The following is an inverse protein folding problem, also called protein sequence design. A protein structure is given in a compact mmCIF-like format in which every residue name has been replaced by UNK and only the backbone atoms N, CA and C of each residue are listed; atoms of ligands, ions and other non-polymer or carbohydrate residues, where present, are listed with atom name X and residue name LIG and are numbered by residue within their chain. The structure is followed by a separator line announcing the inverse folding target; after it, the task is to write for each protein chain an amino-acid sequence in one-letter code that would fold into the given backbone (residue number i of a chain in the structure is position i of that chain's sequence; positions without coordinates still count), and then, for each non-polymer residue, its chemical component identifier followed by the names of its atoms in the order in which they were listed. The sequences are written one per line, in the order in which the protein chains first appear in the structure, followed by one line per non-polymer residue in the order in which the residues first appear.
data_IF_201765650908
#
_entry.id   IF_201765650908
#
_cell.length_a   1.000
_cell.length_b   1.000
_cell.length_c   1.000
_cell.angle_alpha   90.00
_cell.angle_beta   90.00
_cell.angle_gamma   90.00
#
_symmetry.space_group_name_H-M   'P 1'
#
loop_
_entity.id
_entity.type
_entity.pdbx_description
1 polymer ?
#
# COMPACT_ATOMS: atom_id res chain seq x y z
N UNK A 1 -3.49 -8.47 -24.83
CA UNK A 1 -3.80 -7.50 -24.11
C UNK A 1 -2.96 -7.35 -23.80
N UNK A 2 -2.08 -5.92 -23.97
CA UNK A 2 -1.17 -5.49 -22.60
C UNK A 2 -1.54 -4.23 -21.56
N UNK A 3 -1.82 -5.44 -20.63
CA UNK A 3 -2.09 -4.73 -18.93
C UNK A 3 -1.18 -3.75 -18.82
N UNK A 4 -2.05 -2.20 -17.97
CA UNK A 4 -1.06 -1.32 -17.67
C UNK A 4 -0.44 -1.71 -16.90
N UNK A 5 -0.57 -3.03 -15.71
CA UNK A 5 -0.03 -3.07 -14.50
C UNK A 5 1.27 -4.30 -15.48
N UNK A 6 1.17 -4.84 -16.55
CA UNK A 6 2.76 -5.03 -17.13
C UNK A 6 3.88 -4.10 -17.55
N UNK A 7 3.24 -2.65 -18.08
CA UNK A 7 4.13 -1.78 -18.40
C UNK A 7 4.51 -1.00 -17.28
N UNK A 8 4.30 -1.16 -16.34
CA UNK A 8 4.26 -0.25 -15.39
C UNK A 8 5.25 -1.13 -14.16
N UNK A 9 4.82 -2.46 -13.91
CA UNK A 9 5.61 -3.56 -12.76
C UNK A 9 7.20 -4.00 -13.78
N UNK A 10 6.25 -4.93 -14.97
CA UNK A 10 7.93 -5.50 -15.45
C UNK A 10 8.81 -4.36 -15.92
N UNK A 11 8.31 -3.55 -16.90
CA UNK A 11 9.10 -2.37 -17.98
C UNK A 11 9.40 -1.49 -16.94
N UNK A 12 8.81 -1.56 -15.42
CA UNK A 12 9.43 -0.09 -14.93
C UNK A 12 9.50 1.39 -15.49
N UNK A 13 7.80 1.23 -16.09
CA UNK A 13 8.07 2.92 -17.07
C UNK A 13 6.94 3.36 -15.88
N UNK A 14 7.43 4.56 -16.28
CA UNK A 14 7.13 5.90 -15.02
C UNK A 14 5.22 6.03 -15.97
N UNK A 15 4.48 5.95 -15.03
CA UNK A 15 2.80 6.65 -15.29
C UNK A 15 3.04 8.31 -15.82
N UNK A 16 2.16 8.85 -16.83
CA UNK A 16 2.18 9.56 -17.36
C UNK A 16 3.46 10.55 -18.32
N UNK A 17 4.38 9.53 -18.17
CA UNK A 17 5.68 9.98 -18.86
C UNK A 17 5.83 8.88 -20.52
N UNK A 18 6.03 9.55 -21.57
CA UNK A 18 6.12 9.63 -22.82
C UNK A 18 7.70 8.06 -22.21
N UNK A 19 7.35 7.03 -22.94
CA UNK A 19 8.07 5.93 -23.03
C UNK A 19 8.15 5.46 -24.23
N UNK A 20 9.26 4.18 -24.61
CA UNK A 20 9.27 3.70 -26.09
C UNK A 20 9.14 1.83 -25.61
N UNK A 21 8.75 1.65 -26.73
CA UNK A 21 8.55 -0.13 -26.50
C UNK A 21 8.74 -0.61 -27.60
N UNK A 22 9.84 -1.46 -27.73
CA UNK A 22 10.49 -1.84 -28.76
C UNK A 22 10.35 -3.42 -28.28
N UNK A 23 9.13 -4.32 -29.58
CA UNK A 23 8.79 -5.26 -29.53
C UNK A 23 9.07 -6.40 -30.87
N UNK A 24 9.79 -7.30 -30.26
CA UNK A 24 10.02 -8.86 -31.78
C UNK A 24 9.73 -9.80 -31.15
N UNK A 25 9.49 -10.51 -32.37
CA UNK A 25 9.41 -12.04 -32.39
C UNK A 25 10.49 -12.64 -32.26
N UNK A 26 10.83 -13.69 -31.59
CA UNK A 26 11.86 -14.93 -31.59
C UNK A 26 11.34 -16.02 -32.04
N UNK A 27 11.54 -16.69 -33.13
CA UNK A 27 10.99 -18.05 -33.45
C UNK A 27 12.14 -19.13 -33.18
N UNK A 28 12.43 -20.18 -32.20
CA UNK A 28 13.21 -21.33 -32.35
C UNK A 28 12.71 -22.61 -33.09
N UNK A 29 13.33 -23.21 -33.55
CA UNK A 29 13.20 -24.72 -34.81
C UNK A 29 13.81 -25.39 -33.55
N UNK A 30 12.78 -26.28 -32.92
CA UNK A 30 13.40 -27.73 -32.47
C UNK A 30 14.65 -27.63 -31.08
N UNK A 31 15.71 -28.31 -31.48
CA UNK A 31 16.50 -28.27 -30.33
C UNK A 31 17.40 -27.56 -31.25
N UNK A 32 17.37 -27.06 -32.54
CA UNK A 32 18.33 -26.26 -33.34
C UNK A 32 19.06 -24.90 -32.64
N UNK A 33 20.04 -24.27 -32.44
CA UNK A 33 20.40 -22.87 -32.30
C UNK A 33 20.26 -21.70 -33.22
N UNK A 34 19.35 -22.46 -34.04
CA UNK A 34 18.85 -21.05 -35.34
C UNK A 34 17.61 -20.39 -34.61
N UNK A 35 17.52 -19.37 -34.29
CA UNK A 35 16.95 -18.42 -34.39
C UNK A 35 16.32 -17.49 -35.48
N UNK A 36 15.23 -17.40 -35.49
CA UNK A 36 14.22 -16.68 -36.46
C UNK A 36 14.17 -15.17 -36.00
N UNK A 37 14.48 -13.86 -36.28
CA UNK A 37 14.39 -12.97 -35.36
C UNK A 37 13.83 -12.10 -36.24
N UNK A 38 12.06 -11.65 -36.17
CA UNK A 38 11.40 -10.59 -36.90
C UNK A 38 11.95 -9.22 -37.01
N UNK A 39 11.99 -8.35 -37.84
CA UNK A 39 12.28 -7.09 -37.24
C UNK A 39 11.20 -6.68 -36.15
N UNK A 40 12.12 -5.15 -35.36
CA UNK A 40 11.45 -3.81 -34.23
C UNK A 40 10.53 -3.54 -34.63
N UNK A 41 9.37 -3.50 -33.96
CA UNK A 41 8.26 -2.83 -33.93
C UNK A 41 8.22 -1.53 -32.91
N UNK A 42 7.98 -0.33 -33.01
CA UNK A 42 8.53 0.90 -31.97
C UNK A 42 6.93 1.27 -31.59
N UNK A 43 6.67 1.17 -29.95
CA UNK A 43 5.65 2.04 -30.07
C UNK A 43 5.85 2.95 -28.99
N UNK A 44 5.73 4.17 -29.29
CA UNK A 44 5.49 5.08 -28.34
C UNK A 44 4.17 5.39 -27.35
N UNK A 45 4.45 4.87 -26.12
CA UNK A 45 3.10 5.06 -24.86
C UNK A 45 3.27 6.31 -24.00
N UNK A 46 2.30 6.02 -23.12
CA UNK A 46 2.30 6.92 -22.05
C UNK A 46 1.54 6.31 -20.89
N UNK A 47 2.04 5.45 -20.42
CA UNK A 47 1.51 4.22 -19.25
C UNK A 47 0.28 5.07 -18.48
N UNK A 48 -0.58 4.67 -18.19
CA UNK A 48 -1.47 5.05 -17.00
C UNK A 48 -1.59 4.31 -15.82
N UNK A 49 -1.31 4.80 -15.02
CA UNK A 49 -1.63 4.60 -13.22
C UNK A 49 -2.86 4.29 -13.48
N UNK A 50 -3.17 2.92 -13.04
CA UNK A 50 -5.00 2.82 -12.55
C UNK A 50 -4.84 3.64 -11.35
N UNK A 51 -6.06 4.47 -11.13
CA UNK A 51 -6.30 4.40 -9.77
C UNK A 51 -6.42 4.27 -8.36
N UNK A 52 -6.28 4.71 -7.46
CA UNK A 52 -5.60 3.58 -6.05
C UNK A 52 -7.22 2.59 -5.88
N UNK A 53 -7.23 1.25 -5.38
CA UNK A 53 -8.80 0.78 -4.91
C UNK A 53 -8.84 1.02 -3.83
N UNK A 54 -8.48 2.11 -3.04
CA UNK A 54 -9.35 2.63 -1.60
C UNK A 54 -8.75 4.18 -1.53
N UNK A 55 -9.74 5.44 -1.49
CA UNK A 55 -9.36 6.45 -1.30
C UNK A 55 -7.71 6.84 -0.39
N UNK A 56 -6.93 7.48 -0.54
CA UNK A 56 -5.84 8.52 -0.06
C UNK A 56 -6.43 8.92 0.72
N UNK A 57 -5.81 9.30 1.68
CA UNK A 57 -5.81 10.14 2.64
C UNK A 57 -5.60 11.70 1.94
N UNK A 58 -6.71 12.45 2.25
CA UNK A 58 -6.92 13.77 1.60
C UNK A 58 -5.91 14.73 1.84
N UNK A 59 -5.23 14.89 3.43
CA UNK A 59 -4.21 15.61 3.57
C UNK A 59 -2.90 15.57 3.81
N UNK A 60 -2.74 14.05 2.93
CA UNK A 60 -1.84 13.72 3.16
C UNK A 60 -0.88 12.70 4.12
N UNK A 61 -1.68 12.37 5.36
CA UNK A 61 -1.91 12.38 6.74
C UNK A 61 -2.25 11.10 7.37
N UNK A 62 -1.65 10.17 7.55
CA UNK A 62 -2.06 8.80 8.62
C UNK A 62 -1.71 8.75 10.03
N UNK A 63 -2.78 7.97 10.71
CA UNK A 63 -2.35 7.68 12.19
C UNK A 63 -3.32 6.59 12.17
N UNK A 64 -2.35 6.31 13.54
CA UNK A 64 -3.54 4.70 14.06
C UNK A 64 -3.32 5.25 15.44
N UNK A 65 -4.49 4.24 15.75
CA UNK A 65 -5.32 4.77 17.29
C UNK A 65 -6.25 3.46 17.96
N UNK A 66 -5.70 3.09 19.14
CA UNK A 66 -6.42 2.10 19.32
C UNK A 66 -5.75 1.24 20.65
N UNK A 67 -6.83 0.77 21.34
CA UNK A 67 -5.76 -0.58 22.39
C UNK A 67 -5.19 -1.22 21.85
N UNK A 68 -4.66 -1.46 20.57
CA UNK A 68 -3.31 -2.32 20.81
C UNK A 68 -2.16 -1.60 20.91
N UNK A 69 -2.44 -0.36 20.72
CA UNK A 69 -1.11 0.51 21.84
C UNK A 69 -1.24 1.59 23.18
N UNK A 70 -0.33 1.70 24.13
CA UNK A 70 -0.31 2.56 24.94
C UNK A 70 -1.36 3.73 25.15
N UNK A 71 -1.36 4.42 23.96
CA UNK A 71 -2.80 5.65 24.00
C UNK A 71 -3.67 4.81 24.02
N UNK A 72 -3.97 3.57 23.99
CA UNK A 72 -5.30 3.37 24.19
C UNK A 72 -6.16 3.95 22.76
N UNK A 73 -7.74 4.41 22.87
CA UNK A 73 -8.52 4.99 21.98
C UNK A 73 -8.44 6.08 21.96
N UNK A 74 -7.22 6.68 22.46
CA UNK A 74 -6.92 8.61 22.45
C UNK A 74 -7.60 9.28 21.03
N UNK A 75 -7.96 9.71 20.77
CA UNK A 75 -8.61 11.16 19.71
C UNK A 75 -8.75 12.29 19.59
N UNK A 76 -8.55 13.24 20.38
CA UNK A 76 -6.86 13.24 19.72
C UNK A 76 -6.04 12.69 20.22
N UNK A 77 -4.73 12.18 19.59
CA UNK A 77 -3.16 11.69 20.10
C UNK A 77 -2.70 13.15 20.73
N UNK A 78 -2.54 12.85 22.01
CA UNK A 78 -1.51 14.04 22.45
C UNK A 78 0.43 13.23 22.36
N UNK A 79 0.85 14.19 23.01
CA UNK A 79 2.27 14.01 22.77
C UNK A 79 2.89 12.62 23.74
N UNK A 80 3.24 11.53 23.59
CA UNK A 80 4.29 11.71 22.44
C UNK A 80 3.74 10.72 21.09
N UNK A 81 2.59 10.24 21.54
CA UNK A 81 1.73 9.66 20.47
C UNK A 81 1.48 9.77 19.27
N UNK A 82 1.23 11.51 19.20
CA UNK A 82 0.72 12.42 17.66
C UNK A 82 2.04 12.22 17.03
N UNK A 83 3.33 11.94 17.35
CA UNK A 83 3.91 11.42 16.63
C UNK A 83 4.25 10.16 16.47
N UNK A 84 4.54 9.36 17.71
CA UNK A 84 4.82 8.08 17.38
C UNK A 84 3.77 7.20 16.76
N UNK A 85 2.87 7.59 16.33
CA UNK A 85 1.98 6.54 15.54
C UNK A 85 1.15 7.60 14.99
N UNK A 86 2.13 8.03 13.76
CA UNK A 86 1.98 8.64 12.72
C UNK A 86 2.87 8.25 11.93
N UNK A 87 2.01 7.84 10.77
CA UNK A 87 2.55 6.97 9.60
C UNK A 87 2.87 7.86 8.62
N UNK A 88 4.42 7.53 7.91
CA UNK A 88 4.64 8.61 7.13
C UNK A 88 4.51 8.24 5.19
N UNK A 89 4.34 9.15 4.99
CA UNK A 89 4.05 9.36 3.66
C UNK A 89 4.83 9.09 2.01
N UNK A 90 5.28 7.67 1.95
CA UNK A 90 6.25 7.24 1.32
C UNK A 90 6.28 7.79 -0.14
N UNK A 91 4.97 7.22 -0.66
CA UNK A 91 4.61 7.70 -2.01
C UNK A 91 3.45 8.15 -2.03
N UNK A 92 2.38 8.53 -3.61
CA UNK A 92 1.20 9.01 -3.52
C UNK A 92 0.18 7.82 -2.87
N UNK A 93 0.63 6.57 -3.03
CA UNK A 93 -0.65 5.87 -2.50
C UNK A 93 0.58 5.05 -1.38
N UNK A 94 1.64 4.66 -0.96
CA UNK A 94 2.19 4.27 0.35
C UNK A 94 2.75 5.05 1.77
N UNK A 95 1.56 4.34 2.87
CA UNK A 95 2.24 4.95 3.74
C UNK A 95 2.56 3.82 4.57
N UNK A 96 4.04 4.10 5.39
CA UNK A 96 4.71 3.32 6.83
C UNK A 96 5.09 3.76 7.61
N UNK A 97 5.16 3.39 8.58
CA UNK A 97 5.81 4.10 10.37
C UNK A 97 5.82 2.56 11.20
N UNK A 98 7.15 2.82 11.75
CA UNK A 98 7.49 1.54 12.89
C UNK A 98 6.68 2.08 14.19
N UNK A 99 5.33 1.57 15.02
CA UNK A 99 4.73 1.93 16.34
C UNK A 99 4.80 0.44 17.05
N UNK A 100 5.05 0.99 18.31
CA UNK A 100 5.01 -0.27 19.28
C UNK A 100 3.59 -0.44 19.91
N UNK A 101 3.34 -1.70 19.64
CA UNK A 101 2.42 -2.20 20.06
C UNK A 101 2.69 -3.15 21.19
N UNK A 102 1.76 -3.36 22.18
CA UNK A 102 1.17 -3.44 23.90
C UNK A 102 0.96 -5.00 23.67
N UNK A 103 0.73 -5.94 22.82
CA UNK A 103 0.38 -7.12 22.14
C UNK A 103 -1.17 -7.31 22.79
N UNK A 104 -1.79 -7.65 21.07
CA UNK A 104 -3.48 -8.03 21.25
C UNK A 104 -4.24 -6.63 20.50
N UNK A 105 -5.39 -6.48 21.35
CA UNK A 105 -6.33 -5.53 20.99
C UNK A 105 -6.58 -4.96 19.26
N UNK A 106 -7.17 -4.13 19.27
CA UNK A 106 -7.34 -3.43 18.14
C UNK A 106 -7.18 -1.93 18.01
N UNK A 107 -7.19 -1.49 16.64
CA UNK A 107 -7.13 -0.48 15.91
C UNK A 107 -7.32 0.02 14.98
N UNK A 108 -7.41 1.56 14.79
CA UNK A 108 -8.15 2.39 13.49
C UNK A 108 -7.09 3.02 12.80
N UNK A 109 -7.47 3.29 11.69
CA UNK A 109 -6.63 4.29 10.81
C UNK A 109 -7.23 5.39 10.53
N UNK A 110 -6.61 6.67 10.76
CA UNK A 110 -7.48 7.74 11.09
C UNK A 110 -6.70 8.75 9.78
N UNK A 111 -7.28 9.33 9.26
CA UNK A 111 -6.72 10.66 8.11
C UNK A 111 -6.58 11.66 8.65
N UNK A 112 -6.98 12.12 9.86
CA UNK A 112 -6.48 13.28 11.10
C UNK A 112 -7.02 12.70 12.08
N UNK A 113 -5.89 13.64 12.76
CA UNK A 113 -5.63 13.13 14.27
C UNK A 113 -7.28 14.08 15.19
N UNK A 114 -7.89 13.62 15.77
CA UNK A 114 -8.81 14.21 16.49
C UNK A 114 -10.31 13.88 15.76
N UNK A 115 -10.43 13.35 14.50
CA UNK A 115 -11.68 13.07 13.38
C UNK A 115 -11.61 11.49 13.34
N UNK A 116 -12.71 10.80 13.86
CA UNK A 116 -13.48 9.97 13.57
C UNK A 116 -13.98 9.15 12.53
N UNK A 117 -14.60 10.27 11.51
CA UNK A 117 -15.08 10.36 10.48
C UNK A 117 -14.43 10.03 9.20
N UNK A 118 -12.85 10.18 9.19
CA UNK A 118 -12.13 10.00 8.07
C UNK A 118 -11.33 8.57 8.38
N UNK A 119 -11.94 7.27 9.18
CA UNK A 119 -11.09 6.70 9.46
C UNK A 119 -11.10 5.12 8.23
N UNK A 120 -10.26 4.09 8.14
CA UNK A 120 -10.24 3.09 7.25
C UNK A 120 -10.73 1.94 8.22
N UNK A 121 -11.40 1.17 7.88
CA UNK A 121 -11.31 0.03 8.69
C UNK A 121 -10.77 -1.86 7.79
N UNK A 122 -10.72 -2.96 8.27
CA UNK A 122 -10.05 -4.07 7.96
C UNK A 122 -11.26 -4.51 7.26
N UNK A 123 -11.14 -4.89 5.81
CA UNK A 123 -12.22 -5.32 5.08
C UNK A 123 -12.45 -6.96 5.32
N UNK A 124 -10.84 -7.47 4.89
CA UNK A 124 -10.04 -9.24 5.22
C UNK A 124 -9.27 -9.40 5.88
N UNK A 125 -8.78 -10.11 6.45
CA UNK A 125 -7.37 -10.68 6.50
C UNK A 125 -7.07 -10.48 8.27
N UNK A 126 -6.03 -10.81 8.64
CA UNK A 126 -5.34 -10.91 9.96
C UNK A 126 -4.76 -9.61 10.65
N UNK A 127 -3.90 -9.80 11.90
CA UNK A 127 -2.92 -8.84 12.42
C UNK A 127 -1.90 -8.68 11.76
N UNK A 128 -1.94 -9.20 11.32
CA UNK A 128 -0.16 -9.03 9.61
C UNK A 128 -0.22 -8.86 8.48
N UNK A 129 -1.96 -9.27 7.88
CA UNK A 129 -1.78 -8.88 6.55
C UNK A 129 -3.44 -8.91 6.04
N UNK A 130 -3.70 -7.97 5.16
CA UNK A 130 -5.55 -8.15 4.64
C UNK A 130 -5.20 -7.05 3.60
N UNK A 131 -7.14 -6.43 3.77
CA UNK A 131 -7.05 -5.39 2.69
C UNK A 131 -8.08 -4.75 3.62
N UNK A 132 -8.29 -3.33 2.89
CA UNK A 132 -8.68 -2.31 4.23
C UNK A 132 -9.65 -1.72 3.09
N UNK A 133 -10.88 -0.66 3.89
CA UNK A 133 -11.90 -0.28 2.89
C UNK A 133 -11.74 1.55 3.75
N UNK A 134 -11.89 2.91 2.73
CA UNK A 134 -12.37 3.90 3.45
C UNK A 134 -13.63 4.08 4.18
N UNK A 135 -14.44 3.74 5.46
CA UNK A 135 -15.50 3.75 5.91
C UNK A 135 -15.25 4.03 7.31
N UNK A 136 -15.96 4.93 7.84
CA UNK A 136 -16.33 5.16 9.47
C UNK A 136 -17.46 3.98 9.89
N UNK A 137 -16.77 2.36 10.44
CA UNK A 137 -17.44 1.28 10.84
C UNK A 137 -16.15 0.68 11.12
N UNK A 138 -16.78 -0.79 11.61
CA UNK A 138 -16.27 -1.94 12.40
C UNK A 138 -15.82 -2.91 10.88
N UNK A 139 -15.44 -3.78 11.08
CA UNK A 139 -13.95 -3.52 12.26
C UNK A 139 -12.77 -3.28 12.05
N UNK A 140 -11.78 -2.82 13.77
CA UNK A 140 -10.99 -2.41 13.16
C UNK A 140 -10.05 -2.82 12.90
N UNK A 141 -8.30 -2.96 12.72
CA UNK A 141 -7.72 -3.87 12.73
C UNK A 141 -6.95 -4.60 13.68
N UNK A 142 -6.66 -5.86 13.53
CA UNK A 142 -6.04 -7.01 14.92
C UNK A 142 -4.73 -6.07 15.24
N UNK A 143 -4.41 -6.40 16.65
CA UNK A 143 -2.85 -6.13 17.13
C UNK A 143 -2.40 -6.97 17.12
N UNK A 144 -0.96 -7.48 16.54
CA UNK A 144 0.04 -8.37 17.01
C UNK A 144 -0.23 -8.99 18.37
N UNK A 145 -0.54 -10.52 19.14
CA UNK A 145 -0.83 -10.83 19.92
C UNK A 145 0.40 -10.40 21.19
N UNK A 146 1.85 -10.43 20.07
CA UNK A 146 3.04 -10.40 20.86
C UNK A 146 3.59 -9.05 20.93
N UNK A 147 3.84 -8.06 22.03
CA UNK A 147 3.97 -6.54 22.17
C UNK A 147 5.27 -6.46 21.67
N UNK A 148 5.89 -5.83 20.92
CA UNK A 148 7.30 -4.64 20.12
C UNK A 148 6.15 -4.23 19.11
N UNK A 149 8.09 -3.70 18.54
CA UNK A 149 7.83 -2.60 17.44
C UNK A 149 7.66 -3.55 16.18
N UNK A 150 6.44 -2.98 15.48
CA UNK A 150 6.52 -3.48 14.31
C UNK A 150 6.20 -2.32 13.01
N UNK A 151 6.52 -2.73 11.71
CA UNK A 151 6.41 -1.61 10.65
C UNK A 151 5.12 -2.04 9.95
N UNK A 152 4.33 -0.79 10.08
CA UNK A 152 2.81 -0.95 9.51
C UNK A 152 3.04 -0.15 8.06
N UNK A 153 2.36 -1.32 6.83
CA UNK A 153 2.83 -0.56 5.77
C UNK A 153 1.35 -0.79 5.55
N UNK A 154 0.84 0.35 4.73
CA UNK A 154 -0.49 0.90 3.91
C UNK A 154 -0.06 0.90 2.49
N UNK A 155 -0.92 0.53 1.86
CA UNK A 155 -1.30 0.44 0.02
C UNK A 155 -2.21 0.81 -0.26
N UNK A 156 -2.59 2.00 -0.27
CA UNK A 156 -3.81 2.51 -1.04
C UNK A 156 -4.15 2.20 -2.35
N UNK A 157 -2.93 1.99 -3.30
CA UNK A 157 -3.13 1.81 -4.87
C UNK A 157 -3.45 0.31 -4.44
N UNK A 158 -3.12 -0.92 -4.13
CA UNK A 158 -3.62 -2.52 -3.74
C UNK A 158 -4.54 -2.25 -2.89
N UNK A 159 -5.07 -1.27 -2.25
CA UNK A 159 -6.44 -1.60 -0.79
C UNK A 159 -5.50 -2.56 0.06
N UNK A 160 -3.96 -2.35 -0.07
CA UNK A 160 -3.83 -3.54 1.19
C UNK A 160 -2.83 -3.43 2.26
N UNK A 161 -2.72 -3.97 3.45
CA UNK A 161 -1.60 -3.79 4.49
C UNK A 161 -1.17 -5.01 5.04
N UNK A 162 0.09 -4.33 5.59
CA UNK A 162 1.08 -5.29 6.41
C UNK A 162 1.80 -4.87 7.29
N UNK A 163 1.58 -5.56 8.66
CA UNK A 163 2.57 -5.40 10.26
C UNK A 163 3.51 -6.43 9.92
N UNK A 164 4.42 -6.23 10.04
CA UNK A 164 6.26 -6.82 10.09
C UNK A 164 6.45 -6.70 11.17
N UNK A 165 7.24 -7.32 12.25
CA UNK A 165 8.00 -7.18 13.39
C UNK A 165 9.25 -6.42 13.48
N UNK A 166 9.72 -5.84 14.07
CA UNK A 166 11.26 -4.96 13.82
C UNK A 166 12.24 -5.90 14.84
#
# INVERSE_FOLDING_TARGET
VCSSDLVISDLKMKPGKLAKIEVRVIATLGAAPTELISNVLVFKVVPYAPPPKVPVPTNSTLWVTGNAFASGWANPLGSPYDVSQKLTKVSETLYEGVVAFVGGGNYKMIQENGVWGTQYKKLTGDAFSGTLEKKDADPGFDGPAVAGNYKISVDFQAGTYTVTKQ
#
